data_IF_875932919326
#
_entry.id   IF_875932919326
#
_cell.length_a   1.000
_cell.length_b   1.000
_cell.length_c   1.000
_cell.angle_alpha   90.00
_cell.angle_beta   90.00
_cell.angle_gamma   90.00
#
_symmetry.space_group_name_H-M   'P 1'
#
loop_
_entity.id
_entity.type
_entity.pdbx_description
1 polymer ?
2 water ?
#
# COMPACT_ATOMS: atom_id res chain seq x y z
N UNK A 1 -1.26 -22.54 -5.52
CA UNK A 1 -1.03 -21.14 -5.98
C UNK A 1 -2.09 -20.20 -5.43
N UNK A 2 -1.83 -18.90 -5.52
CA UNK A 2 -2.76 -17.89 -5.04
C UNK A 2 -3.75 -17.50 -6.14
N UNK A 3 -3.33 -17.68 -7.39
CA UNK A 3 -4.17 -17.36 -8.53
C UNK A 3 -5.40 -18.26 -8.49
N UNK A 4 -5.20 -19.48 -8.00
CA UNK A 4 -6.29 -20.45 -7.88
C UNK A 4 -7.24 -19.98 -6.79
N UNK A 5 -6.67 -19.43 -5.73
CA UNK A 5 -7.45 -18.93 -4.61
C UNK A 5 -8.24 -17.69 -5.03
N UNK A 6 -7.61 -16.82 -5.81
CA UNK A 6 -8.26 -15.61 -6.29
C UNK A 6 -9.56 -16.00 -6.99
N UNK A 7 -9.48 -17.04 -7.82
CA UNK A 7 -10.63 -17.53 -8.56
C UNK A 7 -11.64 -18.17 -7.61
N UNK A 8 -11.14 -18.66 -6.47
CA UNK A 8 -12.00 -19.30 -5.48
C UNK A 8 -12.85 -18.27 -4.75
N UNK A 9 -12.19 -17.35 -4.04
CA UNK A 9 -12.89 -16.31 -3.30
C UNK A 9 -13.72 -15.44 -4.24
N UNK A 10 -13.31 -15.39 -5.50
CA UNK A 10 -14.03 -14.60 -6.50
C UNK A 10 -15.48 -15.05 -6.57
N UNK A 15 -14.15 -10.49 -10.65
CA UNK A 15 -13.58 -9.43 -9.77
C UNK A 15 -13.88 -9.70 -8.29
N UNK A 16 -13.16 -9.02 -7.41
CA UNK A 16 -13.35 -9.18 -5.98
C UNK A 16 -13.44 -7.83 -5.27
N UNK A 17 -14.17 -7.79 -4.16
CA UNK A 17 -14.29 -6.56 -3.39
C UNK A 17 -13.33 -6.68 -2.20
N UNK A 18 -13.29 -5.67 -1.34
CA UNK A 18 -12.39 -5.69 -0.19
C UNK A 18 -12.51 -6.95 0.67
N UNK A 19 -13.74 -7.34 1.00
CA UNK A 19 -13.96 -8.52 1.84
C UNK A 19 -13.40 -9.78 1.19
N UNK A 20 -13.63 -9.94 -0.11
CA UNK A 20 -13.15 -11.10 -0.84
C UNK A 20 -11.63 -11.06 -1.00
N UNK A 21 -11.09 -9.87 -1.23
CA UNK A 21 -9.64 -9.72 -1.38
C UNK A 21 -8.97 -10.09 -0.07
N UNK A 22 -9.60 -9.72 1.05
CA UNK A 22 -9.05 -10.02 2.37
C UNK A 22 -8.95 -11.53 2.56
N UNK A 23 -10.05 -12.24 2.32
CA UNK A 23 -10.06 -13.69 2.48
C UNK A 23 -9.03 -14.33 1.54
N UNK A 24 -8.90 -13.79 0.33
CA UNK A 24 -7.96 -14.31 -0.66
C UNK A 24 -6.50 -14.18 -0.24
N UNK A 25 -6.12 -13.01 0.25
CA UNK A 25 -4.74 -12.79 0.68
C UNK A 25 -4.40 -13.56 1.95
N UNK A 26 -5.36 -13.66 2.87
CA UNK A 26 -5.12 -14.39 4.11
C UNK A 26 -4.86 -15.85 3.77
N UNK A 27 -5.60 -16.33 2.78
CA UNK A 27 -5.53 -17.70 2.30
C UNK A 27 -4.26 -17.94 1.49
N UNK A 28 -3.71 -16.87 0.91
CA UNK A 28 -2.50 -16.98 0.09
C UNK A 28 -1.25 -17.30 0.91
N UNK A 29 -1.18 -16.78 2.13
CA UNK A 29 -0.03 -17.01 2.98
C UNK A 29 0.97 -15.87 2.91
N UNK A 30 0.60 -14.82 2.19
CA UNK A 30 1.46 -13.66 2.01
C UNK A 30 1.85 -12.98 3.33
N UNK A 31 0.97 -13.00 4.33
CA UNK A 31 1.32 -12.35 5.59
C UNK A 31 2.01 -13.27 6.59
N UNK A 32 2.33 -14.49 6.15
CA UNK A 32 3.00 -15.44 7.02
C UNK A 32 2.35 -15.63 8.38
N UNK A 33 3.12 -15.40 9.44
CA UNK A 33 2.61 -15.56 10.79
C UNK A 33 2.17 -14.22 11.38
N UNK A 34 2.12 -13.20 10.54
CA UNK A 34 1.67 -11.87 10.97
C UNK A 34 0.15 -11.87 10.89
N UNK A 35 -0.50 -10.93 11.57
CA UNK A 35 -1.96 -10.86 11.53
C UNK A 35 -2.39 -10.66 10.07
N UNK A 36 -3.63 -11.07 9.73
CA UNK A 36 -4.11 -10.90 8.36
C UNK A 36 -4.28 -9.42 8.04
N UNK A 37 -4.34 -9.08 6.75
CA UNK A 37 -4.54 -7.69 6.38
C UNK A 37 -5.92 -7.28 6.85
N UNK A 38 -6.08 -6.01 7.21
CA UNK A 38 -7.38 -5.52 7.66
C UNK A 38 -8.23 -5.26 6.42
N UNK A 39 -9.54 -5.16 6.61
CA UNK A 39 -10.45 -4.89 5.50
C UNK A 39 -10.10 -3.55 4.84
N UNK A 40 -9.81 -2.54 5.66
CA UNK A 40 -9.48 -1.21 5.16
C UNK A 40 -8.23 -1.23 4.29
N UNK A 41 -7.22 -1.99 4.71
CA UNK A 41 -5.99 -2.07 3.92
C UNK A 41 -6.31 -2.69 2.57
N UNK A 42 -7.15 -3.72 2.56
CA UNK A 42 -7.50 -4.35 1.30
C UNK A 42 -8.32 -3.39 0.44
N UNK A 43 -9.12 -2.53 1.07
CA UNK A 43 -9.93 -1.59 0.31
C UNK A 43 -9.07 -0.55 -0.41
N UNK A 44 -7.98 -0.11 0.21
CA UNK A 44 -7.13 0.88 -0.46
C UNK A 44 -6.26 0.20 -1.51
N UNK A 45 -5.97 -1.08 -1.32
CA UNK A 45 -5.20 -1.83 -2.32
C UNK A 45 -6.03 -1.78 -3.60
N UNK A 46 -7.34 -1.99 -3.44
CA UNK A 46 -8.25 -1.96 -4.57
C UNK A 46 -8.31 -0.55 -5.16
N UNK A 47 -8.43 0.45 -4.29
CA UNK A 47 -8.51 1.83 -4.76
C UNK A 47 -7.26 2.23 -5.54
N UNK A 48 -6.11 1.69 -5.13
CA UNK A 48 -4.84 2.00 -5.78
C UNK A 48 -4.78 1.59 -7.25
N UNK A 49 -5.43 0.48 -7.58
CA UNK A 49 -5.42 -0.02 -8.95
C UNK A 49 -6.79 0.01 -9.63
N UNK A 50 -7.72 0.77 -9.07
CA UNK A 50 -9.06 0.85 -9.64
C UNK A 50 -9.11 1.85 -10.79
N UNK A 51 -8.32 1.59 -11.84
CA UNK A 51 -8.25 2.44 -13.02
C UNK A 51 -9.60 2.62 -13.71
N UNK A 52 -10.40 1.57 -13.72
CA UNK A 52 -11.72 1.60 -14.35
C UNK A 52 -12.79 2.12 -13.39
N UNK A 53 -12.42 2.31 -12.13
CA UNK A 53 -13.33 2.83 -11.11
C UNK A 53 -14.59 1.99 -10.92
N UNK A 54 -14.47 0.88 -10.19
CA UNK A 54 -15.62 0.00 -9.94
C UNK A 54 -15.69 -0.48 -8.49
N UNK A 55 -14.65 -0.20 -7.71
CA UNK A 55 -14.64 -0.63 -6.32
C UNK A 55 -14.28 -2.09 -6.18
N UNK A 56 -13.92 -2.72 -7.29
CA UNK A 56 -13.55 -4.12 -7.29
C UNK A 56 -12.23 -4.30 -8.03
N UNK A 57 -11.65 -5.49 -7.93
CA UNK A 57 -10.38 -5.77 -8.58
C UNK A 57 -10.44 -7.03 -9.44
N UNK A 58 -9.91 -6.92 -10.65
CA UNK A 58 -9.90 -8.05 -11.56
C UNK A 58 -8.58 -8.81 -11.47
N UNK A 59 -8.45 -9.89 -12.24
CA UNK A 59 -7.23 -10.69 -12.20
C UNK A 59 -5.96 -9.97 -12.64
N UNK A 60 -6.04 -9.20 -13.72
CA UNK A 60 -4.86 -8.48 -14.20
C UNK A 60 -4.38 -7.47 -13.16
N UNK A 61 -5.33 -6.80 -12.52
CA UNK A 61 -5.00 -5.82 -11.49
C UNK A 61 -4.44 -6.55 -10.27
N UNK A 62 -4.99 -7.73 -9.99
CA UNK A 62 -4.54 -8.52 -8.85
C UNK A 62 -3.09 -8.97 -9.05
N UNK A 63 -2.74 -9.31 -10.28
CA UNK A 63 -1.38 -9.73 -10.58
C UNK A 63 -0.41 -8.62 -10.24
N UNK A 64 -0.78 -7.39 -10.59
CA UNK A 64 0.07 -6.24 -10.31
C UNK A 64 0.17 -6.02 -8.81
N UNK A 65 -0.95 -6.20 -8.12
CA UNK A 65 -0.99 -6.04 -6.67
C UNK A 65 -0.09 -7.07 -6.01
N UNK A 66 -0.22 -8.31 -6.47
CA UNK A 66 0.57 -9.42 -5.93
C UNK A 66 2.06 -9.12 -6.06
N UNK A 67 2.46 -8.61 -7.22
CA UNK A 67 3.86 -8.28 -7.47
C UNK A 67 4.33 -7.17 -6.54
N UNK A 68 3.46 -6.19 -6.32
CA UNK A 68 3.78 -5.07 -5.44
C UNK A 68 3.90 -5.54 -4.00
N UNK A 69 2.94 -6.34 -3.55
CA UNK A 69 2.95 -6.86 -2.18
C UNK A 69 4.22 -7.63 -1.88
N UNK A 70 4.63 -8.52 -2.79
CA UNK A 70 5.84 -9.29 -2.56
C UNK A 70 7.07 -8.38 -2.55
N UNK A 71 7.04 -7.34 -3.38
CA UNK A 71 8.15 -6.41 -3.42
C UNK A 71 8.24 -5.67 -2.09
N UNK A 72 7.10 -5.22 -1.57
CA UNK A 72 7.09 -4.50 -0.30
C UNK A 72 7.42 -5.44 0.85
N UNK A 73 7.01 -6.70 0.74
CA UNK A 73 7.30 -7.67 1.80
C UNK A 73 8.80 -7.91 1.89
N UNK A 74 9.48 -7.94 0.74
CA UNK A 74 10.93 -8.15 0.71
C UNK A 74 11.63 -7.00 1.42
N UNK A 75 11.13 -5.78 1.21
CA UNK A 75 11.69 -4.59 1.85
C UNK A 75 11.49 -4.70 3.36
N UNK A 76 10.29 -5.12 3.76
CA UNK A 76 9.95 -5.29 5.17
C UNK A 76 10.92 -6.27 5.83
N UNK A 77 11.13 -7.41 5.18
CA UNK A 77 12.04 -8.42 5.73
C UNK A 77 13.48 -7.92 5.82
N UNK A 78 13.88 -7.10 4.86
CA UNK A 78 15.24 -6.56 4.85
C UNK A 78 15.48 -5.61 6.02
N UNK A 79 14.50 -4.77 6.31
CA UNK A 79 14.63 -3.79 7.38
C UNK A 79 14.19 -4.29 8.76
N UNK A 80 13.39 -5.36 8.77
CA UNK A 80 12.87 -5.91 10.02
C UNK A 80 13.86 -6.76 10.81
N UNK A 81 14.17 -6.34 12.03
CA UNK A 81 15.10 -7.08 12.88
C UNK A 81 14.40 -8.28 13.54
N UNK A 82 15.03 -9.45 13.43
CA UNK A 82 14.49 -10.67 14.02
C UNK A 82 13.13 -11.05 13.45
N UNK A 83 12.76 -10.41 12.34
CA UNK A 83 11.49 -10.70 11.69
C UNK A 83 10.25 -10.48 12.54
N UNK A 84 10.33 -9.63 13.55
CA UNK A 84 9.18 -9.38 14.40
C UNK A 84 8.00 -8.88 13.57
N UNK A 85 6.82 -8.87 14.17
CA UNK A 85 5.65 -8.43 13.44
C UNK A 85 5.60 -6.93 13.19
N UNK A 86 6.51 -6.19 13.81
CA UNK A 86 6.53 -4.74 13.65
C UNK A 86 7.92 -4.17 13.38
N UNK A 87 7.94 -2.96 12.86
CA UNK A 87 9.18 -2.25 12.60
C UNK A 87 9.01 -0.92 13.32
N UNK A 88 10.10 -0.20 13.54
CA UNK A 88 9.97 1.09 14.20
C UNK A 88 10.32 2.20 13.22
N UNK A 89 10.36 3.43 13.71
CA UNK A 89 10.62 4.59 12.86
C UNK A 89 11.84 4.49 11.95
N UNK A 90 12.97 4.10 12.51
CA UNK A 90 14.20 4.00 11.73
C UNK A 90 14.06 3.03 10.56
N UNK A 91 13.53 1.84 10.85
CA UNK A 91 13.36 0.82 9.82
C UNK A 91 12.35 1.23 8.74
N UNK A 92 11.28 1.92 9.13
CA UNK A 92 10.29 2.34 8.13
C UNK A 92 10.87 3.42 7.22
N UNK A 93 11.66 4.34 7.78
CA UNK A 93 12.27 5.37 6.94
C UNK A 93 13.21 4.69 5.96
N UNK A 94 13.90 3.66 6.43
CA UNK A 94 14.82 2.92 5.58
C UNK A 94 14.05 2.28 4.42
N UNK A 95 12.93 1.64 4.74
CA UNK A 95 12.11 0.98 3.73
C UNK A 95 11.55 1.98 2.71
N UNK A 96 11.13 3.15 3.19
CA UNK A 96 10.59 4.16 2.30
C UNK A 96 11.68 4.59 1.32
N UNK A 97 12.91 4.67 1.82
CA UNK A 97 14.03 5.03 0.96
C UNK A 97 14.31 3.94 -0.05
N UNK A 98 14.13 2.68 0.35
CA UNK A 98 14.38 1.56 -0.55
C UNK A 98 13.37 1.52 -1.70
N UNK A 99 12.20 2.10 -1.47
CA UNK A 99 11.15 2.15 -2.49
C UNK A 99 11.38 3.26 -3.51
N UNK A 100 12.45 4.03 -3.32
CA UNK A 100 12.76 5.11 -4.25
C UNK A 100 12.31 6.50 -3.84
N UNK A 101 11.59 6.62 -2.73
CA UNK A 101 11.14 7.93 -2.27
C UNK A 101 12.28 8.68 -1.61
N UNK A 102 12.32 9.99 -1.82
CA UNK A 102 13.35 10.85 -1.22
C UNK A 102 12.60 11.98 -0.54
N UNK A 103 12.10 11.70 0.65
CA UNK A 103 11.31 12.66 1.42
C UNK A 103 12.13 13.35 2.51
N UNK A 104 11.63 14.49 2.96
CA UNK A 104 12.30 15.28 4.00
C UNK A 104 12.14 14.63 5.38
N UNK A 105 13.02 14.97 6.33
CA UNK A 105 12.94 14.40 7.67
C UNK A 105 11.58 14.63 8.32
N UNK A 106 11.03 15.83 8.16
CA UNK A 106 9.74 16.14 8.77
C UNK A 106 8.59 15.33 8.17
N UNK A 107 8.62 15.13 6.85
CA UNK A 107 7.56 14.37 6.20
C UNK A 107 7.65 12.90 6.60
N UNK A 108 8.87 12.37 6.66
CA UNK A 108 9.04 10.98 7.06
C UNK A 108 8.52 10.79 8.48
N UNK A 109 8.79 11.76 9.35
CA UNK A 109 8.33 11.69 10.74
C UNK A 109 6.80 11.67 10.79
N UNK A 110 6.17 12.53 10.00
CA UNK A 110 4.72 12.58 9.95
C UNK A 110 4.14 11.24 9.51
N UNK A 111 4.75 10.65 8.48
CA UNK A 111 4.30 9.36 7.97
C UNK A 111 4.48 8.24 8.99
N UNK A 112 5.69 8.11 9.53
CA UNK A 112 5.93 7.05 10.50
C UNK A 112 5.00 7.16 11.70
N UNK A 113 4.72 8.39 12.13
CA UNK A 113 3.84 8.59 13.28
C UNK A 113 2.40 8.20 12.97
N UNK A 114 1.94 8.51 11.76
CA UNK A 114 0.57 8.20 11.36
C UNK A 114 0.23 6.72 11.40
N UNK A 115 1.22 5.88 11.11
CA UNK A 115 1.02 4.43 11.07
C UNK A 115 1.56 3.68 12.28
N UNK A 116 1.99 4.43 13.28
CA UNK A 116 2.54 3.83 14.49
C UNK A 116 1.49 3.60 15.57
N UNK A 117 1.66 2.50 16.28
CA UNK A 117 0.79 2.13 17.38
C UNK A 117 1.78 1.84 18.50
N UNK A 118 1.83 2.74 19.48
CA UNK A 118 2.76 2.60 20.59
C UNK A 118 4.20 2.64 20.07
N UNK A 119 4.42 3.43 19.02
CA UNK A 119 5.75 3.56 18.46
C UNK A 119 6.20 2.49 17.48
N UNK A 120 5.34 1.51 17.22
CA UNK A 120 5.67 0.42 16.29
C UNK A 120 4.69 0.38 15.12
N UNK A 121 5.16 -0.13 13.98
CA UNK A 121 4.33 -0.24 12.78
C UNK A 121 4.10 -1.70 12.39
N UNK A 122 2.87 -2.18 12.54
CA UNK A 122 2.52 -3.56 12.21
C UNK A 122 2.59 -3.80 10.70
N UNK A 123 2.82 -5.05 10.30
CA UNK A 123 2.90 -5.38 8.89
C UNK A 123 1.70 -4.84 8.10
N UNK A 124 0.51 -4.95 8.67
CA UNK A 124 -0.69 -4.47 7.98
C UNK A 124 -0.61 -2.98 7.71
N UNK A 125 -0.21 -2.21 8.72
CA UNK A 125 -0.10 -0.77 8.57
C UNK A 125 1.04 -0.39 7.64
N UNK A 126 2.11 -1.19 7.67
CA UNK A 126 3.26 -0.96 6.80
C UNK A 126 2.80 -1.02 5.34
N UNK A 127 2.03 -2.06 5.00
CA UNK A 127 1.54 -2.21 3.63
C UNK A 127 0.56 -1.10 3.27
N UNK A 128 -0.28 -0.71 4.22
CA UNK A 128 -1.25 0.35 3.98
C UNK A 128 -0.49 1.63 3.64
N UNK A 129 0.64 1.84 4.32
CA UNK A 129 1.48 3.02 4.09
C UNK A 129 2.07 2.96 2.68
N UNK A 130 2.60 1.80 2.30
CA UNK A 130 3.18 1.63 0.96
C UNK A 130 2.12 1.87 -0.12
N UNK A 131 0.92 1.34 0.10
CA UNK A 131 -0.19 1.50 -0.85
C UNK A 131 -0.56 2.97 -1.03
N UNK A 132 -0.72 3.68 0.08
CA UNK A 132 -1.11 5.08 0.01
C UNK A 132 -0.03 5.96 -0.62
N UNK A 133 1.24 5.68 -0.31
CA UNK A 133 2.34 6.44 -0.90
C UNK A 133 2.31 6.29 -2.41
N UNK A 134 2.13 5.06 -2.88
CA UNK A 134 2.09 4.82 -4.32
C UNK A 134 0.86 5.45 -4.96
N UNK A 135 -0.30 5.25 -4.35
CA UNK A 135 -1.56 5.79 -4.88
C UNK A 135 -1.55 7.31 -4.97
N UNK A 136 -1.08 7.96 -3.90
CA UNK A 136 -1.03 9.42 -3.87
C UNK A 136 -0.01 9.97 -4.85
N UNK A 137 1.11 9.26 -5.00
CA UNK A 137 2.15 9.68 -5.94
C UNK A 137 1.62 9.55 -7.37
N UNK A 138 0.86 8.48 -7.63
CA UNK A 138 0.29 8.27 -8.96
C UNK A 138 -0.61 9.45 -9.35
N UNK A 139 -1.43 9.91 -8.41
CA UNK A 139 -2.31 11.04 -8.68
C UNK A 139 -1.50 12.31 -8.94
N UNK A 140 -0.50 12.55 -8.10
CA UNK A 140 0.36 13.72 -8.22
C UNK A 140 1.04 13.76 -9.59
N UNK A 141 1.53 12.61 -10.03
CA UNK A 141 2.20 12.53 -11.33
C UNK A 141 1.28 12.87 -12.49
N UNK A 142 -0.03 12.69 -12.29
CA UNK A 142 -0.99 13.00 -13.34
C UNK A 142 -1.17 14.51 -13.51
N UNK A 143 -0.80 15.27 -12.49
CA UNK A 143 -0.92 16.73 -12.54
C UNK A 143 0.42 17.46 -12.67
N UNK A 144 1.50 16.76 -12.35
CA UNK A 144 2.86 17.31 -12.45
C UNK A 144 3.23 17.11 -13.92
N UNK A 145 2.61 17.92 -14.78
CA UNK A 145 2.81 17.82 -16.21
C UNK A 145 4.25 17.89 -16.72
N UNK A 146 5.11 18.62 -16.03
CA UNK A 146 6.50 18.73 -16.45
C UNK A 146 7.39 17.74 -15.69
N UNK A 147 6.77 16.96 -14.81
CA UNK A 147 7.47 15.99 -13.97
C UNK A 147 8.68 16.67 -13.32
N UNK A 148 8.41 17.82 -12.69
CA UNK A 148 9.44 18.61 -12.02
C UNK A 148 9.32 18.58 -10.49
N UNK A 149 8.37 17.81 -9.97
CA UNK A 149 8.22 17.73 -8.53
C UNK A 149 7.26 18.75 -7.92
N UNK A 150 6.45 19.39 -8.75
CA UNK A 150 5.47 20.35 -8.25
C UNK A 150 4.25 20.26 -9.15
N UNK A 151 3.08 20.59 -8.61
CA UNK A 151 1.87 20.52 -9.40
C UNK A 151 0.75 21.38 -8.84
N UNK A 152 0.01 22.00 -9.76
CA UNK A 152 -1.12 22.84 -9.38
C UNK A 152 -2.36 21.96 -9.47
N UNK A 153 -3.26 22.11 -8.50
CA UNK A 153 -4.49 21.34 -8.48
C UNK A 153 -5.68 22.26 -8.29
N UNK A 154 -6.76 21.98 -9.01
CA UNK A 154 -7.99 22.74 -8.85
C UNK A 154 -8.66 21.97 -7.71
N UNK A 155 -9.24 22.68 -6.75
CA UNK A 155 -9.88 22.06 -5.58
C UNK A 155 -10.71 20.80 -5.83
N UNK A 156 -11.68 20.87 -6.74
CA UNK A 156 -12.53 19.71 -7.01
C UNK A 156 -11.74 18.47 -7.42
N UNK A 157 -10.77 18.66 -8.31
CA UNK A 157 -9.91 17.58 -8.79
C UNK A 157 -9.05 17.05 -7.64
N UNK A 158 -8.53 17.97 -6.84
CA UNK A 158 -7.70 17.62 -5.69
C UNK A 158 -8.47 16.64 -4.80
N UNK A 159 -9.71 16.98 -4.47
CA UNK A 159 -10.53 16.10 -3.64
C UNK A 159 -10.85 14.77 -4.32
N UNK A 160 -11.16 14.79 -5.61
CA UNK A 160 -11.47 13.54 -6.29
C UNK A 160 -10.31 12.56 -6.19
N UNK A 161 -9.11 13.04 -6.51
CA UNK A 161 -7.93 12.19 -6.48
C UNK A 161 -7.53 11.67 -5.12
N UNK A 162 -7.64 12.52 -4.10
CA UNK A 162 -7.27 12.13 -2.74
C UNK A 162 -8.37 11.38 -1.99
N UNK A 163 -9.64 11.73 -2.22
CA UNK A 163 -10.73 11.04 -1.53
C UNK A 163 -10.92 9.62 -2.07
N UNK A 164 -10.48 9.39 -3.31
CA UNK A 164 -10.62 8.07 -3.93
C UNK A 164 -9.74 6.99 -3.29
N UNK A 165 -8.71 7.41 -2.58
CA UNK A 165 -7.79 6.45 -1.97
C UNK A 165 -8.22 6.04 -0.57
#
# INVERSE_FOLDING_TARGET
SVYTYFSAVAGQDGEVDAEELQRCLTQSGINGTYSPFSLETCRIMIAMLDRDHTGKMGFNAFKELWAALNAWKENFMTVDQDGSGTVEHHELRQAIGLMGYRLSPQTLTTIVKRYSKNGRIFFDDYVACCVKLRALTDFFRKRDHLQQGSANFIYDDFLQGTMAI
#
